data_IF_217158858365
#
_entry.id   IF_217158858365
#
_cell.length_a   1.000
_cell.length_b   1.000
_cell.length_c   1.000
_cell.angle_alpha   90.00
_cell.angle_beta   90.00
_cell.angle_gamma   90.00
#
_symmetry.space_group_name_H-M   'P 1'
#
loop_
_entity.id
_entity.type
_entity.pdbx_description
1 polymer ?
#
# COMPACT_ATOMS: atom_id res chain seq x y z
N UNK A 1 -22.27 28.06 -2.66
CA UNK A 1 -22.96 29.42 -2.43
C UNK A 1 -22.31 30.06 -3.49
N UNK A 2 -23.18 31.17 -4.33
CA UNK A 2 -23.37 31.79 -5.17
C UNK A 2 -23.87 33.06 -5.31
N UNK A 3 -23.29 34.26 -5.28
CA UNK A 3 -24.29 35.45 -5.29
C UNK A 3 -23.83 37.04 -5.68
N UNK A 4 -24.04 37.79 -5.80
CA UNK A 4 -23.82 39.31 -5.68
C UNK A 4 -22.95 39.84 -4.53
N UNK A 5 -21.80 39.85 -4.27
CA UNK A 5 -21.08 40.46 -3.47
C UNK A 5 -21.38 41.99 -3.34
N UNK A 6 -21.19 42.67 -4.09
CA UNK A 6 -21.43 44.78 -4.59
C UNK A 6 -21.46 44.38 -5.93
N UNK A 7 -22.05 45.71 -6.77
CA UNK A 7 -22.30 45.99 -7.63
C UNK A 7 -21.43 45.50 -8.94
N UNK A 8 -21.43 44.74 -9.64
CA UNK A 8 -20.49 44.10 -11.16
C UNK A 8 -19.41 42.96 -10.31
N UNK A 9 -19.73 42.68 -8.67
CA UNK A 9 -18.91 41.52 -8.38
C UNK A 9 -20.03 40.36 -7.82
N UNK A 10 -19.21 39.26 -8.34
CA UNK A 10 -19.70 38.42 -7.91
C UNK A 10 -19.13 37.01 -7.25
N UNK A 11 -19.44 36.23 -5.88
CA UNK A 11 -18.81 35.30 -5.64
C UNK A 11 -19.17 34.03 -5.91
N UNK A 12 -18.30 33.00 -5.47
CA UNK A 12 -18.56 31.32 -5.56
C UNK A 12 -18.08 31.00 -4.48
N UNK A 13 -18.40 29.82 -3.55
CA UNK A 13 -17.74 29.28 -2.41
C UNK A 13 -18.62 27.67 -2.88
N UNK A 14 -17.68 26.71 -2.31
CA UNK A 14 -17.97 25.40 -2.19
C UNK A 14 -16.96 24.59 -1.45
N UNK A 15 -17.94 23.97 -0.86
CA UNK A 15 -16.95 22.91 0.03
C UNK A 15 -17.72 21.39 -0.19
N UNK A 16 -16.98 20.10 -0.07
CA UNK A 16 -17.21 19.00 -0.03
C UNK A 16 -16.40 18.03 0.73
N UNK A 17 -16.87 16.80 1.56
CA UNK A 17 -16.61 16.62 2.57
C UNK A 17 -17.21 15.50 2.25
N UNK A 18 -16.27 14.11 1.79
CA UNK A 18 -16.33 12.63 1.68
C UNK A 18 -15.41 11.70 2.58
N UNK A 19 -16.80 10.69 3.42
CA UNK A 19 -15.50 10.21 3.88
C UNK A 19 -16.60 8.62 3.50
N UNK A 20 -15.50 7.41 3.69
CA UNK A 20 -15.76 6.37 2.86
C UNK A 20 -14.95 5.18 3.83
N UNK A 21 -15.70 4.12 4.55
CA UNK A 21 -15.08 2.94 5.27
C UNK A 21 -15.65 2.15 5.41
N UNK A 22 -14.94 1.13 5.17
CA UNK A 22 -14.79 -0.35 4.56
C UNK A 22 -14.54 -0.98 6.21
N UNK A 23 -15.41 -1.41 6.76
CA UNK A 23 -14.95 -1.72 8.42
C UNK A 23 -14.26 -3.06 8.43
N UNK A 24 -14.52 -3.94 7.32
CA UNK A 24 -14.40 -5.41 7.70
C UNK A 24 -14.28 -5.22 6.61
N UNK A 25 -13.14 -5.23 5.78
CA UNK A 25 -12.46 -5.65 4.27
C UNK A 25 -12.18 -6.75 4.22
N UNK A 26 -12.60 -7.74 3.71
CA UNK A 26 -12.42 -9.14 3.77
C UNK A 26 -11.14 -8.97 2.35
N UNK A 27 -10.15 -9.58 2.88
CA UNK A 27 -8.73 -9.97 1.77
C UNK A 27 -8.39 -11.26 1.58
N UNK A 28 -8.14 -11.99 0.72
CA UNK A 28 -7.08 -12.79 0.44
C UNK A 28 -6.21 -12.41 -0.47
N UNK A 29 -4.67 -12.36 0.18
CA UNK A 29 -3.86 -11.89 -0.84
C UNK A 29 -3.35 -13.37 -1.45
N UNK A 30 -3.87 -13.10 -3.00
CA UNK A 30 -3.22 -14.10 -4.01
C UNK A 30 -1.69 -13.88 -4.46
N UNK A 31 -0.90 -13.38 -3.57
CA UNK A 31 0.17 -13.19 -3.40
C UNK A 31 1.36 -14.04 -3.60
N UNK A 32 2.26 -14.43 -4.88
CA UNK A 32 3.17 -15.61 -4.16
C UNK A 32 4.19 -14.99 -3.09
N UNK A 33 4.93 -16.19 -2.46
CA UNK A 33 5.40 -15.18 -1.53
C UNK A 33 6.77 -14.48 -2.06
N UNK A 34 7.51 -13.69 -1.19
CA UNK A 34 8.01 -12.30 -2.02
C UNK A 34 9.54 -13.09 -1.74
N UNK A 35 9.71 -14.22 -0.84
CA UNK A 35 10.74 -15.05 -0.76
C UNK A 35 10.47 -17.01 -0.85
N UNK A 36 11.24 -17.56 -1.89
CA UNK A 36 9.93 -18.74 -2.74
C UNK A 36 11.37 -19.85 -1.81
N UNK A 37 12.60 -19.66 -1.21
CA UNK A 37 13.70 -20.85 -0.87
C UNK A 37 14.35 -20.37 0.10
N UNK A 38 14.01 -20.34 1.92
CA UNK A 38 14.78 -19.48 2.91
C UNK A 38 14.52 -20.36 3.93
N UNK A 39 14.19 -21.70 3.79
CA UNK A 39 14.28 -22.44 4.83
C UNK A 39 13.12 -22.25 6.09
N UNK A 40 12.37 -21.12 5.93
CA UNK A 40 11.57 -20.62 6.84
C UNK A 40 10.32 -21.67 7.11
N UNK A 41 10.53 -22.44 6.19
CA UNK A 41 9.28 -23.28 6.20
C UNK A 41 9.07 -24.96 6.01
N UNK A 42 10.20 -25.40 6.49
CA UNK A 42 10.82 -26.99 7.24
C UNK A 42 10.43 -27.47 7.90
N UNK A 43 9.62 -28.81 7.30
CA UNK A 43 9.02 -29.58 7.93
C UNK A 43 9.96 -30.79 7.99
N UNK A 44 10.70 -31.12 8.97
CA UNK A 44 11.32 -32.11 9.63
C UNK A 44 10.68 -33.42 9.90
N UNK A 45 11.40 -34.18 9.40
CA UNK A 45 10.73 -36.10 9.83
C UNK A 45 10.23 -36.18 11.45
N UNK A 46 10.57 -35.24 11.92
CA UNK A 46 10.03 -35.45 13.92
C UNK A 46 8.83 -34.70 13.77
N UNK A 47 8.44 -33.96 12.55
CA UNK A 47 6.94 -33.04 12.95
C UNK A 47 6.12 -34.31 12.76
N UNK A 48 4.96 -34.13 14.50
CA UNK A 48 4.06 -35.03 14.08
C UNK A 48 2.99 -35.27 13.48
N UNK A 49 2.36 -33.95 12.46
CA UNK A 49 1.86 -34.06 11.48
C UNK A 49 2.58 -35.13 10.02
N UNK A 50 3.62 -34.74 10.35
CA UNK A 50 4.29 -35.54 9.09
C UNK A 50 4.30 -37.42 9.47
N UNK A 51 4.95 -37.46 10.60
CA UNK A 51 4.94 -38.86 10.75
C UNK A 51 3.89 -39.68 10.72
N UNK A 52 2.93 -38.76 11.02
CA UNK A 52 1.25 -39.35 11.34
C UNK A 52 0.61 -39.30 9.52
N UNK A 53 1.07 -38.43 8.86
CA UNK A 53 1.05 -38.80 7.17
C UNK A 53 1.51 -40.09 6.76
N UNK A 54 3.02 -40.27 6.81
CA UNK A 54 3.49 -41.19 6.60
C UNK A 54 3.19 -42.51 7.03
N UNK A 55 3.08 -42.76 8.29
CA UNK A 55 2.29 -43.43 9.08
C UNK A 55 1.03 -44.44 8.27
N UNK A 56 0.59 -43.50 7.68
CA UNK A 56 -1.08 -43.68 7.44
C UNK A 56 -1.45 -44.01 5.84
N UNK A 57 -2.31 -44.90 5.64
CA UNK A 57 -2.77 -45.13 4.10
C UNK A 57 -2.34 -44.24 2.89
N UNK A 58 -2.55 -43.02 3.24
CA UNK A 58 -2.29 -41.77 2.75
C UNK A 58 -1.27 -40.99 2.21
N UNK A 59 -0.23 -41.74 3.33
CA UNK A 59 1.13 -41.13 2.98
C UNK A 59 1.80 -42.27 2.15
N UNK A 60 1.43 -43.53 2.09
CA UNK A 60 2.23 -44.27 1.58
C UNK A 60 1.49 -44.69 -0.19
N UNK A 61 0.78 -44.06 -0.28
CA UNK A 61 0.22 -43.60 -1.83
C UNK A 61 1.26 -43.16 -2.98
N UNK A 62 2.36 -42.34 -2.63
CA UNK A 62 3.31 -41.74 -2.99
C UNK A 62 4.98 -42.41 -2.51
N UNK A 63 5.24 -43.14 -1.81
CA UNK A 63 6.15 -43.45 -1.12
C UNK A 63 6.34 -44.81 -1.49
N UNK A 64 7.73 -45.70 -1.24
CA UNK A 64 7.78 -46.85 -1.17
C UNK A 64 7.37 -47.35 0.01
N UNK A 65 8.24 -47.14 1.12
CA UNK A 65 7.26 -47.29 3.05
C UNK A 65 7.39 -45.70 3.66
N UNK A 66 6.79 -45.58 4.36
CA UNK A 66 6.70 -44.69 5.29
C UNK A 66 8.27 -44.22 6.12
N UNK A 67 8.94 -44.89 6.01
CA UNK A 67 10.43 -44.54 6.05
C UNK A 67 11.31 -43.72 5.01
N UNK A 68 10.78 -44.02 3.93
CA UNK A 68 11.33 -43.20 2.58
C UNK A 68 10.06 -42.15 2.46
N UNK A 69 8.61 -41.72 3.19
CA UNK A 69 8.57 -40.81 3.12
C UNK A 69 8.80 -39.82 4.43
N UNK A 70 9.78 -40.73 5.32
CA UNK A 70 10.29 -39.60 6.41
C UNK A 70 11.83 -39.56 5.82
N UNK A 71 12.38 -39.77 4.85
CA UNK A 71 13.42 -39.69 4.64
C UNK A 71 13.59 -37.75 3.52
N UNK A 72 14.93 -37.07 4.14
CA UNK A 72 14.96 -35.64 3.72
C UNK A 72 13.92 -34.80 4.52
N UNK A 73 14.28 -33.66 4.69
CA UNK A 73 13.29 -32.16 4.88
C UNK A 73 12.60 -31.84 3.69
N UNK A 74 11.47 -31.74 4.07
CA UNK A 74 10.38 -31.28 3.22
C UNK A 74 9.93 -30.01 3.35
N UNK A 75 9.82 -29.48 2.25
CA UNK A 75 9.14 -28.01 2.46
C UNK A 75 8.22 -27.48 1.69
N UNK A 76 7.55 -26.49 2.85
CA UNK A 76 5.87 -25.78 2.47
C UNK A 76 5.95 -24.41 1.74
N UNK A 77 5.85 -24.27 0.81
CA UNK A 77 5.44 -23.63 -0.31
C UNK A 77 4.43 -22.81 -0.24
N UNK A 78 3.59 -22.33 0.78
CA UNK A 78 2.37 -21.67 0.40
C UNK A 78 1.53 -20.95 2.24
N UNK A 79 0.81 -20.31 1.90
CA UNK A 79 -0.16 -19.77 3.31
C UNK A 79 -0.44 -20.61 3.73
N UNK A 80 -0.10 -20.45 5.03
CA UNK A 80 -0.74 -21.18 6.31
C UNK A 80 -2.29 -21.55 6.44
N UNK A 81 -3.21 -20.25 5.70
CA UNK A 81 -4.44 -20.77 5.64
C UNK A 81 -4.69 -20.70 4.16
N UNK A 82 -5.51 -21.37 3.81
CA UNK A 82 -6.08 -21.11 2.34
C UNK A 82 -6.78 -20.53 2.01
N UNK A 83 -7.69 -20.33 0.86
CA UNK A 83 -8.60 -19.49 0.25
C UNK A 83 -9.87 -19.40 0.99
N UNK A 84 -9.96 -20.66 1.48
CA UNK A 84 -11.66 -20.86 2.24
C UNK A 84 -11.42 -20.67 4.07
N UNK A 85 -10.30 -19.94 4.79
CA UNK A 85 -10.15 -20.16 6.02
C UNK A 85 -10.13 -18.44 6.02
N UNK A 86 -10.64 -18.28 7.43
CA UNK A 86 -11.56 -17.51 8.02
C UNK A 86 -10.78 -16.17 7.77
N UNK A 87 -11.35 -15.15 6.67
CA UNK A 87 -11.26 -13.91 6.13
C UNK A 87 -10.84 -13.07 7.04
N UNK A 88 -9.83 -12.46 6.81
CA UNK A 88 -9.04 -11.33 7.88
C UNK A 88 -9.45 -9.87 7.34
N UNK A 89 -10.67 -9.54 9.04
CA UNK A 89 -11.20 -8.52 8.70
C UNK A 89 -9.84 -7.20 8.94
N UNK A 90 -9.86 -6.49 7.90
CA UNK A 90 -9.02 -5.33 7.90
C UNK A 90 -10.07 -3.89 7.18
N UNK A 91 -9.42 -2.80 7.87
CA UNK A 91 -10.15 -1.53 7.67
C UNK A 91 -9.48 -0.87 6.24
N UNK A 92 -10.47 -0.05 5.50
CA UNK A 92 -10.10 0.70 4.38
C UNK A 92 -10.39 2.20 4.85
N UNK A 93 -10.05 3.03 4.65
CA UNK A 93 -10.85 4.34 5.13
C UNK A 93 -10.21 5.42 3.94
N UNK A 94 -10.93 6.36 3.40
CA UNK A 94 -10.82 7.26 2.31
C UNK A 94 -11.72 8.39 2.68
N UNK A 95 -11.05 9.86 2.64
CA UNK A 95 -11.44 11.22 3.27
C UNK A 95 -10.84 12.23 1.82
N UNK A 96 -11.79 12.76 1.87
CA UNK A 96 -11.43 13.98 0.72
C UNK A 96 -12.41 14.97 1.22
N UNK A 97 -11.59 16.13 1.62
CA UNK A 97 -12.01 17.68 1.65
C UNK A 97 -11.63 18.50 0.61
N UNK A 98 -12.78 19.59 0.39
CA UNK A 98 -12.25 20.18 -0.73
C UNK A 98 -13.15 21.42 -0.70
N UNK A 99 -12.09 22.70 -0.50
CA UNK A 99 -12.91 24.22 -0.53
C UNK A 99 -12.36 24.88 -1.31
N UNK A 100 -13.34 25.52 -2.15
CA UNK A 100 -13.17 26.33 -3.26
C UNK A 100 -13.54 27.36 -3.08
N UNK A 101 -12.93 28.72 -3.00
CA UNK A 101 -13.73 30.30 -3.27
C UNK A 101 -13.37 31.05 -4.55
N UNK A 102 -14.20 31.64 -5.38
CA UNK A 102 -13.52 32.79 -6.44
C UNK A 102 -14.25 33.93 -5.81
N UNK A 103 -13.66 35.07 -6.60
CA UNK A 103 -14.23 36.10 -6.80
C UNK A 103 -14.07 36.58 -8.46
N UNK A 104 -15.45 36.87 -8.60
CA UNK A 104 -15.49 37.92 -10.45
C UNK A 104 -15.55 39.06 -9.66
N UNK A 105 -14.97 40.31 -10.85
CA UNK A 105 -15.53 41.81 -10.73
C UNK A 105 -15.27 42.27 -11.70
N UNK A 106 -16.32 42.83 -12.65
CA UNK A 106 -16.23 44.02 -13.53
C UNK A 106 -15.56 44.88 -13.37
N UNK A 107 -14.75 45.23 -14.10
CA UNK A 107 -13.37 46.77 -13.96
C UNK A 107 -13.60 47.54 -15.16
N UNK A 108 -13.45 48.87 -15.25
CA UNK A 108 -13.16 49.82 -16.20
C UNK A 108 -11.42 50.37 -16.24
N UNK A 109 -11.05 49.77 -17.33
CA UNK A 109 -9.41 49.97 -17.61
C UNK A 109 -9.32 50.78 -18.57
N UNK A 110 -8.96 52.02 -18.72
CA UNK A 110 -8.99 52.97 -19.57
C UNK A 110 -10.48 52.89 -19.97
N UNK A 111 -11.03 52.93 -19.64
CA UNK A 111 -12.75 53.04 -20.33
C UNK A 111 -13.28 51.97 -21.07
N UNK A 112 -12.43 51.21 -20.73
CA UNK A 112 -12.86 49.44 -21.94
C UNK A 112 -13.26 49.09 -20.62
N UNK A 113 -14.34 47.61 -20.83
CA UNK A 113 -14.57 46.65 -20.27
C UNK A 113 -13.50 45.58 -19.86
N UNK A 114 -13.28 44.99 -18.44
CA UNK A 114 -12.66 43.90 -18.07
C UNK A 114 -12.65 43.61 -16.78
N UNK A 115 -12.67 41.99 -16.78
CA UNK A 115 -13.07 40.76 -15.81
C UNK A 115 -11.58 40.92 -15.44
N UNK A 116 -11.79 40.86 -14.09
CA UNK A 116 -10.91 39.87 -12.86
C UNK A 116 -11.39 39.02 -11.95
N UNK A 117 -10.87 37.87 -12.43
CA UNK A 117 -11.25 36.49 -11.46
C UNK A 117 -10.16 36.04 -10.67
N UNK A 118 -10.74 35.57 -9.35
CA UNK A 118 -9.59 35.61 -8.31
C UNK A 118 -9.84 34.49 -7.55
N UNK A 119 -8.95 33.69 -7.54
CA UNK A 119 -9.80 31.80 -6.54
C UNK A 119 -8.38 31.60 -6.43
N UNK A 120 -9.07 30.36 -4.98
CA UNK A 120 -8.47 29.99 -4.18
C UNK A 120 -9.19 28.86 -4.20
N UNK A 121 -8.34 27.72 -4.65
CA UNK A 121 -9.47 26.36 -3.77
C UNK A 121 -7.65 25.42 -3.08
N UNK A 122 -8.64 25.05 -1.78
CA UNK A 122 -7.86 23.63 -0.79
C UNK A 122 -8.92 22.43 -1.52
N UNK A 123 -7.68 21.19 -1.42
CA UNK A 123 -8.20 19.70 -1.46
C UNK A 123 -7.22 19.01 -0.69
N UNK A 124 -7.57 18.30 -0.12
CA UNK A 124 -6.82 16.91 1.02
C UNK A 124 -8.02 15.90 0.43
N UNK A 125 -6.91 14.81 0.56
CA UNK A 125 -7.58 13.57 -0.04
C UNK A 125 -6.36 12.30 1.25
N UNK A 126 -6.93 11.93 1.66
CA UNK A 126 -6.38 10.55 2.80
C UNK A 126 -6.41 9.56 2.39
N UNK A 127 -5.87 8.46 2.54
CA UNK A 127 -6.19 7.19 2.39
C UNK A 127 -5.55 6.35 3.00
N UNK A 128 -5.75 4.88 3.19
CA UNK A 128 -4.99 4.09 4.12
C UNK A 128 -4.87 2.67 2.78
N UNK A 129 -3.40 1.82 2.83
CA UNK A 129 -3.86 0.43 1.85
C UNK A 129 -3.48 0.04 3.25
N UNK A 130 -4.28 -1.10 3.75
CA UNK A 130 -4.19 -1.94 4.38
C UNK A 130 -3.80 -3.36 3.96
N UNK A 131 -3.01 -3.87 3.97
CA UNK A 131 -2.41 -5.94 3.85
C UNK A 131 -2.51 -6.61 4.88
N UNK A 132 -3.21 -7.95 4.78
CA UNK A 132 -2.70 -8.67 5.95
C UNK A 132 -1.36 -9.71 5.39
N UNK A 133 -0.07 -9.48 6.41
CA UNK A 133 0.90 -9.92 6.50
C UNK A 133 1.15 -11.28 7.87
N UNK A 134 2.39 -12.18 7.19
CA UNK A 134 2.50 -13.13 8.14
C UNK A 134 3.83 -12.89 8.29
N UNK A 135 4.84 -12.92 9.65
CA UNK A 135 6.07 -12.99 10.10
C UNK A 135 6.61 -13.96 9.64
N UNK A 136 7.40 -13.49 9.04
CA UNK A 136 8.51 -14.91 8.85
C UNK A 136 9.26 -15.31 9.85
N UNK A 137 9.24 -14.56 11.23
CA UNK A 137 10.27 -15.20 12.51
C UNK A 137 9.40 -16.16 13.28
N UNK A 138 7.88 -15.61 13.05
CA UNK A 138 7.30 -16.93 13.39
C UNK A 138 6.97 -18.38 12.86
N UNK A 139 6.51 -18.15 11.41
CA UNK A 139 6.76 -18.82 10.82
C UNK A 139 7.72 -19.65 11.06
N UNK A 140 8.80 -19.33 10.94
CA UNK A 140 10.21 -20.21 11.57
C UNK A 140 10.02 -21.14 12.40
N UNK A 141 9.37 -20.39 13.38
CA UNK A 141 9.32 -21.02 14.98
C UNK A 141 8.40 -22.47 14.62
N UNK A 142 7.09 -21.95 14.23
CA UNK A 142 5.74 -22.65 14.09
C UNK A 142 6.07 -23.61 13.39
N UNK A 143 7.20 -23.92 12.17
CA UNK A 143 7.09 -25.12 11.36
C UNK A 143 8.39 -26.03 11.81
N UNK A 144 9.11 -25.32 13.29
CA UNK A 144 9.73 -26.25 14.14
C UNK A 144 9.11 -26.38 15.84
N UNK A 145 7.87 -26.32 15.53
CA UNK A 145 7.11 -26.79 16.85
C UNK A 145 7.48 -25.43 17.74
N UNK A 146 7.86 -24.44 17.94
CA UNK A 146 8.02 -23.35 18.79
C UNK A 146 7.06 -22.18 18.38
N UNK A 147 5.69 -22.41 17.57
CA UNK A 147 4.91 -21.40 17.22
C UNK A 147 3.92 -21.19 18.65
N UNK A 148 3.33 -19.86 18.51
CA UNK A 148 3.05 -19.39 19.40
C UNK A 148 2.60 -18.32 20.43
N UNK A 149 2.27 -17.38 20.89
CA UNK A 149 2.62 -16.09 21.42
C UNK A 149 3.26 -16.54 22.96
N UNK A 150 3.30 -18.06 23.59
CA UNK A 150 3.51 -17.86 24.96
C UNK A 150 4.57 -19.10 25.14
N UNK A 151 5.30 -19.61 23.92
CA UNK A 151 5.95 -20.48 23.58
C UNK A 151 7.36 -19.85 24.68
N UNK A 152 7.85 -18.55 24.51
CA UNK A 152 8.68 -17.97 25.17
C UNK A 152 10.20 -17.97 24.47
N UNK A 153 9.91 -18.62 23.18
CA UNK A 153 11.16 -19.03 22.03
C UNK A 153 11.42 -18.17 20.79
N UNK A 154 12.55 -17.27 21.06
CA UNK A 154 12.69 -16.69 19.69
C UNK A 154 13.55 -16.83 18.76
N UNK A 155 14.27 -15.95 17.76
CA UNK A 155 15.12 -16.15 16.83
C UNK A 155 15.97 -15.21 16.76
N UNK A 156 17.23 -15.31 16.17
CA UNK A 156 18.35 -14.69 16.10
C UNK A 156 18.62 -14.40 14.71
N UNK A 157 19.18 -12.92 14.03
CA UNK A 157 19.13 -13.00 12.96
C UNK A 157 21.14 -13.63 12.60
N UNK A 158 20.99 -13.87 11.33
CA UNK A 158 21.51 -15.18 10.58
C UNK A 158 21.84 -15.12 9.48
N UNK A 159 22.53 -14.39 8.75
CA UNK A 159 22.81 -14.32 7.41
C UNK A 159 23.61 -15.61 6.63
N UNK A 160 23.93 -16.42 7.53
CA UNK A 160 24.48 -17.72 6.53
C UNK A 160 23.62 -18.88 7.03
N UNK A 161 22.51 -18.44 7.37
CA UNK A 161 21.54 -19.52 7.11
C UNK A 161 20.68 -19.17 6.08
N UNK A 162 19.71 -20.43 5.59
CA UNK A 162 19.00 -20.07 4.43
C UNK A 162 17.82 -18.87 4.64
N UNK A 163 17.72 -19.17 6.09
CA UNK A 163 16.29 -18.31 6.51
C UNK A 163 16.60 -17.19 6.91
N UNK A 164 17.77 -16.76 6.91
CA UNK A 164 18.25 -15.36 7.38
C UNK A 164 17.98 -15.10 8.79
N UNK A 165 17.88 -16.41 9.40
CA UNK A 165 17.71 -16.75 11.22
C UNK A 165 18.06 -18.04 11.51
N UNK A 166 18.05 -18.50 13.12
CA UNK A 166 18.14 -19.12 13.68
C UNK A 166 17.31 -19.01 14.89
N UNK A 167 17.14 -20.19 15.43
CA UNK A 167 16.52 -20.86 16.71
C UNK A 167 17.10 -19.93 18.00
N UNK A 168 17.04 -19.10 18.53
CA UNK A 168 17.03 -18.13 19.48
C UNK A 168 17.46 -19.33 20.67
N UNK A 169 17.52 -18.83 22.21
CA UNK A 169 17.94 -19.84 23.39
C UNK A 169 16.35 -20.00 23.60
N UNK A 170 16.69 -21.90 23.69
CA UNK A 170 14.82 -22.15 23.51
C UNK A 170 14.57 -22.45 25.89
N UNK A 171 15.59 -22.67 25.86
CA UNK A 171 15.65 -22.56 27.69
C UNK A 171 14.51 -24.15 27.95
N UNK A 172 13.76 -24.59 28.81
CA UNK A 172 12.88 -25.42 28.89
C UNK A 172 12.06 -25.90 27.83
N UNK A 173 11.66 -25.06 26.78
CA UNK A 173 10.85 -25.14 26.24
C UNK A 173 11.18 -26.14 25.15
N UNK A 174 9.59 -27.32 24.65
CA UNK A 174 10.18 -28.22 24.03
C UNK A 174 8.65 -28.21 22.75
N UNK A 175 9.27 -28.65 21.47
CA UNK A 175 8.35 -28.55 20.57
C UNK A 175 7.68 -29.24 20.67
N UNK A 176 6.05 -28.30 20.00
CA UNK A 176 4.97 -28.93 20.42
C UNK A 176 4.41 -29.50 21.76
N UNK A 177 4.92 -28.79 22.98
CA UNK A 177 4.72 -28.78 24.58
C UNK A 177 4.43 -27.66 24.79
N UNK A 178 3.33 -27.95 25.85
CA UNK A 178 2.55 -27.05 26.76
C UNK A 178 1.63 -25.56 25.74
N UNK A 179 2.88 -24.58 25.88
CA UNK A 179 2.41 -22.86 24.93
C UNK A 179 3.01 -23.21 23.58
N UNK A 180 3.79 -24.23 23.44
CA UNK A 180 4.57 -24.43 22.18
C UNK A 180 3.73 -24.77 20.81
N UNK A 181 3.59 -24.66 19.68
CA UNK A 181 2.72 -25.53 19.06
C UNK A 181 3.76 -25.99 17.22
N UNK A 182 3.12 -26.98 16.91
CA UNK A 182 3.76 -26.95 15.35
C UNK A 182 2.32 -26.21 14.36
N UNK A 183 2.92 -25.74 13.25
CA UNK A 183 1.76 -25.70 12.42
C UNK A 183 1.89 -26.46 11.09
N UNK A 184 0.68 -27.34 11.45
CA UNK A 184 0.67 -28.69 10.64
C UNK A 184 0.00 -28.42 9.40
N UNK A 185 0.50 -28.99 7.49
CA UNK A 185 0.10 -28.43 6.83
C UNK A 185 -0.30 -29.74 5.84
N UNK A 186 -0.11 -30.93 6.88
CA UNK A 186 -0.95 -31.55 6.38
C UNK A 186 -2.75 -32.06 6.33
N UNK A 187 -3.78 -32.94 5.36
CA UNK A 187 -4.75 -33.33 5.92
C UNK A 187 -5.38 -33.59 7.13
N UNK A 188 -4.33 -34.08 7.51
CA UNK A 188 -4.94 -34.83 9.14
C UNK A 188 -4.95 -33.57 10.40
N UNK A 189 -4.64 -32.57 9.80
CA UNK A 189 -5.08 -31.16 10.79
C UNK A 189 -6.48 -30.20 10.72
N UNK A 190 -7.29 -31.38 9.86
CA UNK A 190 -8.60 -30.73 9.40
C UNK A 190 -9.18 -32.00 9.51
N UNK A 191 -10.36 -31.59 10.81
CA UNK A 191 -11.41 -31.98 10.90
C UNK A 191 -13.00 -31.79 9.76
N UNK A 192 -12.98 -30.78 9.09
CA UNK A 192 -13.98 -30.50 8.18
C UNK A 192 -13.09 -29.65 6.99
N UNK A 193 -13.66 -29.79 5.98
CA UNK A 193 -13.14 -28.55 5.34
C UNK A 193 -13.48 -27.45 5.05
N UNK A 194 -13.13 -25.93 5.25
CA UNK A 194 -13.68 -25.18 5.18
C UNK A 194 -13.95 -24.64 3.39
N UNK A 195 -13.54 -25.33 2.66
CA UNK A 195 -13.83 -24.77 1.14
C UNK A 195 -15.34 -25.30 1.02
N UNK A 196 -16.21 -24.33 0.23
CA UNK A 196 -17.58 -24.69 -0.14
C UNK A 196 -17.00 -25.54 -1.18
N UNK A 197 -18.50 -26.84 -1.43
CA UNK A 197 -18.09 -27.48 -2.61
C UNK A 197 -17.09 -29.09 -2.47
N UNK A 198 -15.89 -28.70 -1.36
CA UNK A 198 -14.76 -29.53 -1.03
C UNK A 198 -15.68 -30.77 -0.27
N UNK A 199 -14.87 -32.26 -0.68
CA UNK A 199 -14.83 -33.46 0.09
C UNK A 199 -14.66 -32.96 1.76
N UNK A 200 -15.43 -33.35 2.49
CA UNK A 200 -15.54 -33.43 3.78
C UNK A 200 -15.56 -32.28 4.61
N UNK A 201 -16.56 -30.98 3.76
CA UNK A 201 -17.22 -29.74 4.02
C UNK A 201 -18.34 -30.42 5.12
N UNK A 202 -19.20 -31.21 5.03
CA UNK A 202 -20.25 -31.42 5.95
C UNK A 202 -20.31 -32.91 6.75
N UNK A 203 -19.06 -33.60 6.17
CA UNK A 203 -18.84 -35.30 7.04
C UNK A 203 -17.41 -34.71 7.29
N UNK A 204 -16.95 -35.21 8.01
CA UNK A 204 -15.66 -35.16 9.27
C UNK A 204 -14.78 -35.97 7.98
N UNK A 205 -13.30 -35.48 8.25
CA UNK A 205 -12.31 -35.87 7.52
C UNK A 205 -12.11 -37.36 8.09
N UNK A 206 -12.05 -38.28 7.83
CA UNK A 206 -11.48 -39.94 8.21
C UNK A 206 -9.71 -39.62 8.37
N UNK A 207 -9.19 -38.86 8.09
CA UNK A 207 -7.55 -38.83 8.32
C UNK A 207 -7.50 -37.43 9.44
N UNK A 208 -8.52 -37.15 10.03
CA UNK A 208 -7.79 -36.36 11.10
C UNK A 208 -7.51 -36.68 11.73
N UNK A 209 -6.68 -36.40 12.72
CA UNK A 209 -6.08 -36.71 14.24
C UNK A 209 -6.17 -35.73 15.15
N UNK A 210 -6.98 -36.11 16.43
CA UNK A 210 -7.29 -35.22 17.35
C UNK A 210 -5.78 -34.68 17.89
N UNK A 211 -5.81 -33.38 18.28
CA UNK A 211 -4.13 -32.72 18.94
C UNK A 211 -3.10 -32.39 17.93
N UNK A 212 -3.57 -32.39 16.11
CA UNK A 212 -2.52 -32.82 15.21
C UNK A 212 -3.09 -31.20 14.99
N UNK A 213 -4.38 -30.51 15.31
CA UNK A 213 -4.73 -29.14 14.57
C UNK A 213 -4.06 -27.94 14.65
N UNK A 214 -3.97 -27.35 13.63
CA UNK A 214 -3.39 -25.93 13.66
C UNK A 214 -4.09 -24.73 15.07
N UNK A 215 -3.36 -24.69 15.94
CA UNK A 215 -3.92 -24.07 17.30
C UNK A 215 -4.01 -22.51 16.87
N UNK A 216 -5.46 -22.07 16.97
CA UNK A 216 -6.25 -20.47 16.81
C UNK A 216 -5.33 -19.47 17.05
N UNK A 217 -4.76 -19.29 18.24
CA UNK A 217 -4.04 -18.66 18.80
C UNK A 217 -2.60 -18.16 18.27
N UNK A 218 -1.97 -19.63 17.96
CA UNK A 218 -0.79 -19.58 17.09
C UNK A 218 -1.00 -19.06 15.70
N UNK A 219 -1.80 -19.33 14.93
CA UNK A 219 -1.99 -18.71 13.38
C UNK A 219 -2.82 -17.49 13.20
N UNK A 220 -3.26 -17.29 14.98
CA UNK A 220 -3.67 -15.69 14.85
C UNK A 220 -2.24 -14.44 15.12
N UNK A 221 -1.30 -15.63 16.04
CA UNK A 221 -0.08 -14.59 16.10
C UNK A 221 0.59 -14.96 15.26
N UNK A 222 0.68 -15.67 14.55
CA UNK A 222 1.32 -15.42 13.46
C UNK A 222 1.46 -13.77 11.98
N UNK A 223 -0.27 -13.45 11.87
CA UNK A 223 -0.47 -12.93 11.48
C UNK A 223 0.00 -11.45 12.36
N UNK A 224 -0.15 -10.28 11.32
CA UNK A 224 -0.14 -8.75 11.48
C UNK A 224 -0.79 -7.91 10.61
N UNK A 225 -0.95 -7.14 10.24
CA UNK A 225 -1.46 -6.39 9.20
C UNK A 225 -0.38 -5.22 8.92
N UNK A 226 0.00 -5.11 7.59
CA UNK A 226 1.07 -4.15 7.11
C UNK A 226 0.18 -2.62 6.48
N UNK A 227 0.04 -1.48 7.32
CA UNK A 227 -0.68 -0.61 6.67
C UNK A 227 -0.11 0.77 6.02
N UNK A 228 -0.46 1.64 5.42
CA UNK A 228 0.14 2.47 5.10
C UNK A 228 -1.05 3.77 4.99
N UNK A 229 -0.70 4.46 5.51
CA UNK A 229 -1.58 5.62 5.60
C UNK A 229 -1.30 6.40 4.74
N UNK A 230 -1.80 7.25 3.66
CA UNK A 230 -0.98 8.29 2.48
C UNK A 230 -2.39 9.40 2.73
N UNK A 231 -1.42 10.77 2.20
CA UNK A 231 -1.94 11.86 2.55
C UNK A 231 -1.76 12.71 1.23
N UNK A 232 -2.56 13.39 0.33
CA UNK A 232 -1.96 14.11 -0.60
C UNK A 232 -3.13 15.46 -0.59
N UNK A 233 -2.78 16.91 -0.48
CA UNK A 233 -2.80 18.18 0.08
C UNK A 233 -2.39 18.83 -1.41
N UNK A 234 -3.46 19.93 -2.05
CA UNK A 234 -3.48 20.77 -2.83
C UNK A 234 -3.83 22.31 -2.82
N UNK A 235 -3.50 23.30 -2.41
CA UNK A 235 -3.95 24.28 -2.61
C UNK A 235 -3.47 24.92 -4.07
N UNK A 236 -4.74 25.34 -4.58
CA UNK A 236 -4.21 26.45 -5.56
C UNK A 236 -4.73 27.82 -5.20
N UNK A 237 -4.06 29.03 -5.50
CA UNK A 237 -4.63 30.53 -5.40
C UNK A 237 -4.20 30.81 -7.43
N UNK A 238 -4.99 31.25 -7.62
CA UNK A 238 -5.60 32.16 -8.89
C UNK A 238 -5.97 33.68 -9.16
N UNK A 239 -5.20 33.99 -9.83
CA UNK A 239 -5.93 35.80 -10.63
C UNK A 239 -5.91 35.67 -11.93
N UNK A 240 -7.00 35.99 -12.88
CA UNK A 240 -6.93 36.15 -14.16
C UNK A 240 -7.25 37.42 -14.41
N UNK A 241 -6.87 38.35 -15.21
CA UNK A 241 -7.60 39.53 -15.60
C UNK A 241 -7.52 39.24 -17.24
N UNK A 242 -9.17 39.77 -17.76
CA UNK A 242 -9.22 39.47 -19.16
C UNK A 242 -9.87 40.83 -19.72
N UNK A 243 -10.45 41.08 -20.54
CA UNK A 243 -11.07 42.06 -21.60
C UNK A 243 -10.66 42.44 -22.70
N UNK A 244 -11.55 43.98 -23.12
CA UNK A 244 -10.67 43.97 -24.79
C UNK A 244 -10.10 45.34 -24.81
N UNK A 245 -8.99 45.74 -25.20
CA UNK A 245 -8.26 46.69 -26.04
C UNK A 245 -8.76 47.33 -27.20
N UNK A 246 -9.32 46.79 -27.91
CA UNK A 246 -10.36 47.58 -29.51
C UNK A 246 -11.53 46.50 -28.82
N UNK A 247 -12.48 46.92 -28.97
CA UNK A 247 -13.68 46.30 -29.43
C UNK A 247 -13.66 45.36 -30.30
N UNK A 248 -13.99 43.91 -30.09
CA UNK A 248 -14.27 42.75 -31.47
C UNK A 248 -12.74 42.77 -32.19
N UNK A 249 -11.76 43.47 -31.75
CA UNK A 249 -10.45 43.08 -32.82
C UNK A 249 -9.41 42.81 -31.53
N UNK A 250 -9.51 43.02 -30.42
CA UNK A 250 -8.09 42.51 -29.75
C UNK A 250 -8.38 42.78 -28.36
N UNK A 251 -8.57 41.64 -28.24
CA UNK A 251 -9.17 40.57 -26.55
C UNK A 251 -7.22 40.20 -25.73
N UNK A 252 -7.33 40.26 -25.02
CA UNK A 252 -6.36 39.63 -24.34
C UNK A 252 -6.68 38.66 -22.42
N UNK A 253 -6.06 38.21 -22.01
CA UNK A 253 -6.41 37.66 -21.13
C UNK A 253 -5.21 37.17 -20.08
N UNK A 254 -4.35 37.66 -18.91
CA UNK A 254 -3.04 37.76 -18.75
C UNK A 254 -3.61 37.02 -16.87
N UNK A 255 -2.79 35.97 -16.42
CA UNK A 255 -3.10 35.43 -15.59
C UNK A 255 -1.96 35.04 -14.58
N UNK A 256 -2.11 34.92 -13.67
CA UNK A 256 -0.82 34.44 -12.63
C UNK A 256 -1.73 33.03 -11.54
N UNK A 257 -0.58 32.04 -11.57
CA UNK A 257 -1.30 30.30 -11.13
C UNK A 257 -0.26 30.35 -9.95
N UNK A 258 -0.57 30.47 -8.52
CA UNK A 258 0.70 29.17 -7.67
C UNK A 258 -0.16 28.04 -7.31
N UNK A 259 0.26 26.86 -7.19
CA UNK A 259 0.12 25.70 -6.62
C UNK A 259 1.24 25.20 -6.04
N UNK A 260 0.28 24.65 -4.37
CA UNK A 260 1.26 23.77 -3.63
C UNK A 260 0.68 22.22 -3.67
N UNK A 261 1.08 21.24 -3.81
CA UNK A 261 1.00 19.54 -3.56
C UNK A 261 1.90 19.79 -2.42
N UNK A 262 1.38 18.81 -1.90
CA UNK A 262 2.28 18.40 -0.39
C UNK A 262 1.56 16.33 -0.58
N UNK A 263 2.39 15.24 -0.86
CA UNK A 263 1.90 14.29 -0.47
C UNK A 263 2.80 13.45 0.33
N UNK A 264 2.42 12.68 1.21
CA UNK A 264 3.16 11.87 1.92
C UNK A 264 2.46 10.29 2.34
N UNK A 265 3.59 9.19 2.85
CA UNK A 265 2.67 7.93 3.07
C UNK A 265 3.48 7.53 4.31
N UNK A 266 2.91 7.07 5.39
CA UNK A 266 3.40 6.77 6.68
C UNK A 266 3.31 4.94 6.98
N UNK A 267 4.00 4.22 6.87
CA UNK A 267 3.46 3.31 7.03
C UNK A 267 3.60 2.70 8.41
N UNK A 268 2.82 1.80 8.93
CA UNK A 268 2.83 0.93 10.80
C UNK A 268 3.75 0.99 10.84
N UNK A 269 4.21 0.81 12.29
CA UNK A 269 5.90 0.32 12.99
C UNK A 269 5.85 -1.16 12.33
N UNK A 270 5.46 -1.95 11.87
CA UNK A 270 5.71 -3.19 11.79
C UNK A 270 5.95 -3.57 10.44
N UNK A 271 5.26 -2.39 9.19
CA UNK A 271 5.63 -2.37 7.96
C UNK A 271 6.28 -1.56 7.85
N UNK A 272 7.74 -0.58 8.13
CA UNK A 272 8.04 0.54 8.46
C UNK A 272 9.44 -0.51 7.88
N UNK A 273 10.03 -0.07 6.62
CA UNK A 273 11.42 -0.40 6.36
C UNK A 273 12.38 0.38 6.64
N UNK A 274 12.14 1.20 7.37
CA UNK A 274 13.61 2.33 8.03
C UNK A 274 13.87 1.73 9.51
N UNK A 275 12.64 0.89 10.00
CA UNK A 275 12.30 -0.19 11.69
C UNK A 275 12.90 -1.86 11.36
N UNK A 276 12.22 -1.84 10.41
CA UNK A 276 12.13 -3.95 9.89
C UNK A 276 12.82 -3.73 8.77
N UNK A 277 13.76 -3.62 8.01
CA UNK A 277 14.13 -3.64 6.77
C UNK A 277 14.85 -5.70 6.80
N UNK A 278 14.85 -6.17 7.68
CA UNK A 278 15.58 -7.06 7.59
C UNK A 278 14.58 -8.52 7.94
N UNK A 279 14.90 -9.66 7.80
CA UNK A 279 13.71 -10.78 7.98
C UNK A 279 13.41 -10.90 9.29
N UNK A 280 14.17 -10.77 10.41
CA UNK A 280 13.78 -10.35 12.13
C UNK A 280 13.49 -8.97 12.35
N UNK A 281 12.34 -8.94 12.58
CA UNK A 281 11.95 -7.59 13.51
C UNK A 281 13.02 -6.84 14.34
N UNK A 282 13.11 -5.35 14.15
CA UNK A 282 14.62 -5.01 14.33
C UNK A 282 15.64 -4.77 14.05
N UNK A 283 16.15 -5.84 13.14
CA UNK A 283 17.06 -6.03 13.20
C UNK A 283 16.98 -5.11 11.37
N UNK A 284 18.76 -4.52 11.50
CA UNK A 284 19.20 -3.97 10.28
C UNK A 284 20.76 -4.37 9.93
N UNK A 285 20.87 -5.47 10.27
CA UNK A 285 22.08 -5.99 9.92
C UNK A 285 22.10 -6.12 8.23
N UNK A 286 21.40 -6.42 7.65
CA UNK A 286 21.19 -6.80 6.44
C UNK A 286 21.05 -5.75 5.80
N UNK A 287 21.16 -4.07 6.10
CA UNK A 287 21.51 -2.81 5.37
C UNK A 287 23.01 -2.45 5.60
N UNK A 288 23.46 -2.36 4.24
CA UNK A 288 25.15 -1.59 4.09
C UNK A 288 24.93 -0.59 5.19
N UNK A 289 25.62 0.13 6.21
CA UNK A 289 25.59 1.06 6.47
C UNK A 289 26.19 2.26 5.67
N UNK A 290 27.03 2.10 4.65
CA UNK A 290 27.56 3.37 3.61
C UNK A 290 26.78 3.48 2.60
N UNK A 291 26.07 2.19 2.07
CA UNK A 291 25.56 2.57 1.19
C UNK A 291 24.07 2.55 0.63
N UNK A 292 23.18 2.19 1.98
CA UNK A 292 21.83 1.55 2.24
C UNK A 292 21.57 0.87 2.03
N UNK A 293 21.96 0.38 0.95
CA UNK A 293 21.53 -0.66 -0.12
C UNK A 293 21.45 -2.20 0.85
N UNK A 294 19.99 -2.78 0.58
CA UNK A 294 20.45 -4.09 1.26
C UNK A 294 20.89 -5.42 0.58
N UNK A 295 21.47 -6.15 1.37
CA UNK A 295 22.01 -7.92 1.14
C UNK A 295 21.56 -8.52 1.55
N UNK A 296 21.34 -9.77 0.84
CA UNK A 296 20.54 -11.11 1.20
C UNK A 296 19.07 -10.77 0.54
N UNK A 297 17.80 -11.47 0.96
CA UNK A 297 16.52 -11.60 0.68
C UNK A 297 16.00 -10.51 1.16
N UNK A 298 15.08 -9.99 0.30
CA UNK A 298 15.00 -8.38 0.20
C UNK A 298 13.12 -8.13 0.30
N UNK A 299 12.79 -9.04 1.91
CA UNK A 299 11.27 -8.70 2.09
C UNK A 299 11.08 -8.34 2.90
N UNK A 300 11.90 -8.06 4.17
CA UNK A 300 11.22 -7.41 5.21
C UNK A 300 10.64 -8.54 6.17
N UNK A 301 10.08 -7.90 7.39
CA UNK A 301 9.98 -9.11 8.41
C UNK A 301 9.22 -9.84 7.69
N UNK A 302 8.31 -9.87 7.08
CA UNK A 302 7.06 -10.65 6.35
C UNK A 302 8.03 -11.42 4.97
N UNK A 303 6.42 -13.00 4.85
CA UNK A 303 6.82 -13.51 3.33
C UNK A 303 5.98 -13.53 2.48
N UNK A 304 4.94 -12.65 2.93
CA UNK A 304 3.98 -12.77 1.41
C UNK A 304 3.69 -11.21 1.40
N UNK A 305 3.65 -10.03 1.98
CA UNK A 305 3.39 -8.61 2.22
C UNK A 305 4.52 -8.29 2.01
N UNK A 306 5.09 -6.77 1.46
CA UNK A 306 6.02 -6.08 1.42
C UNK A 306 5.86 -4.89 2.66
N UNK A 307 6.54 -4.63 3.27
CA UNK A 307 6.55 -3.31 3.86
C UNK A 307 6.86 -2.42 3.08
N UNK A 308 7.17 -0.65 3.54
CA UNK A 308 7.34 0.07 3.09
C UNK A 308 8.11 1.45 3.47
N UNK A 309 9.05 1.77 2.83
CA UNK A 309 9.47 3.19 3.47
C UNK A 309 8.64 4.26 3.43
N UNK A 310 8.62 5.20 4.79
CA UNK A 310 8.13 6.65 5.08
C UNK A 310 8.95 7.38 3.34
N UNK A 311 7.50 8.33 3.10
CA UNK A 311 7.98 9.64 1.85
C UNK A 311 7.14 10.16 2.57
N UNK A 312 7.93 11.46 1.85
CA UNK A 312 7.21 13.10 2.35
C UNK A 312 7.51 13.54 1.09
N UNK A 313 7.13 14.46 0.07
CA UNK A 313 7.37 15.59 -0.84
C UNK A 313 6.39 16.16 -1.23
N UNK A 314 7.03 17.33 -2.05
CA UNK A 314 6.11 19.04 -1.83
C UNK A 314 6.62 19.34 -3.01
N UNK A 315 6.01 20.37 -3.95
CA UNK A 315 6.05 21.11 -5.17
C UNK A 315 5.56 22.50 -4.71
N UNK A 316 5.92 23.74 -5.00
CA UNK A 316 5.51 24.68 -5.74
C UNK A 316 5.72 25.25 -7.04
N UNK A 317 4.56 25.90 -7.81
CA UNK A 317 4.59 25.80 -8.99
C UNK A 317 4.16 27.17 -9.49
N UNK A 318 4.64 28.38 -9.85
CA UNK A 318 4.44 29.58 -10.07
C UNK A 318 4.38 29.46 -11.23
N UNK A 319 2.98 29.88 -12.06
CA UNK A 319 2.60 30.27 -13.19
C UNK A 319 2.27 31.00 -13.85
N UNK A 320 2.66 31.81 -14.63
CA UNK A 320 2.43 33.76 -15.05
C UNK A 320 2.34 33.11 -16.91
N UNK A 321 0.85 33.68 -17.46
CA UNK A 321 0.27 33.41 -18.50
C UNK A 321 0.17 34.51 -19.21
N UNK A 322 0.20 34.76 -20.30
CA UNK A 322 -0.57 35.86 -21.25
C UNK A 322 -1.14 35.41 -22.21
N UNK A 323 -2.05 35.63 -23.40
CA UNK A 323 -2.71 35.35 -24.61
C UNK A 323 -3.22 37.14 -25.15
N UNK A 324 -3.10 36.70 -26.30
CA UNK A 324 -3.60 37.83 -27.34
C UNK A 324 -4.28 37.49 -28.53
N UNK A 325 -5.86 37.82 -28.48
CA UNK A 325 -6.40 37.37 -29.58
C UNK A 325 -6.75 38.57 -30.19
N UNK A 326 -6.62 38.85 -32.19
CA UNK A 326 -6.46 39.19 -32.86
C UNK A 326 -7.22 39.09 -33.80
N UNK A 327 -8.84 39.82 -34.19
CA UNK A 327 -9.10 39.96 -34.96
C UNK A 327 -9.02 40.79 -36.06
N UNK A 328 -8.71 40.49 -37.12
CA UNK A 328 -8.35 41.38 -38.17
C UNK A 328 -9.29 40.88 -39.40
N UNK A 329 -9.94 42.13 -40.34
CA UNK A 329 -10.72 41.83 -41.34
C UNK A 329 -11.14 41.15 -42.22
N UNK A 330 -9.24 40.34 -42.48
CA UNK A 330 -9.03 38.78 -43.46
C UNK A 330 -8.73 37.86 -42.67
N UNK A 331 -8.70 37.75 -41.13
CA UNK A 331 -8.15 36.80 -40.35
C UNK A 331 -7.88 36.59 -38.65
N UNK A 332 -8.17 35.60 -38.26
CA UNK A 332 -7.68 35.49 -36.89
C UNK A 332 -6.59 35.24 -36.17
N UNK A 333 -5.97 36.02 -35.37
CA UNK A 333 -4.46 35.59 -35.01
C UNK A 333 -4.64 35.42 -33.16
N UNK A 334 -3.88 34.51 -32.61
CA UNK A 334 -3.99 34.73 -31.52
C UNK A 334 -2.20 34.30 -30.85
N UNK A 335 -1.94 35.05 -30.05
CA UNK A 335 -0.46 34.82 -29.59
C UNK A 335 -0.43 34.58 -27.96
N UNK A 336 0.01 33.76 -27.28
CA UNK A 336 0.11 33.18 -26.30
C UNK A 336 1.43 32.87 -25.45
N UNK A 337 1.82 33.00 -24.45
CA UNK A 337 2.82 32.65 -23.93
C UNK A 337 3.04 32.23 -22.08
N UNK A 338 3.33 30.88 -21.89
CA UNK A 338 3.33 30.24 -20.65
C UNK A 338 4.96 30.13 -19.85
N UNK A 339 5.05 30.87 -18.47
CA UNK A 339 5.90 30.86 -17.56
C UNK A 339 5.13 30.18 -16.66
N UNK A 340 6.52 28.90 -16.34
CA UNK A 340 6.08 28.04 -15.29
C UNK A 340 7.51 27.96 -14.33
N UNK A 341 7.72 27.80 -12.96
CA UNK A 341 8.75 27.84 -12.14
C UNK A 341 8.57 26.57 -11.22
N UNK A 342 8.25 25.47 -11.31
CA UNK A 342 9.00 24.28 -10.65
C UNK A 342 9.78 24.91 -9.46
N UNK A 343 9.74 24.83 -8.28
CA UNK A 343 10.57 25.17 -7.37
C UNK A 343 12.04 25.74 -8.26
N UNK A 344 12.84 25.00 -8.62
CA UNK A 344 14.13 25.52 -8.75
C UNK A 344 14.46 25.48 -10.26
N UNK A 345 13.48 24.89 -11.17
CA UNK A 345 13.40 24.69 -12.68
C UNK A 345 12.56 25.17 -13.48
N UNK A 346 12.54 26.03 -14.24
CA UNK A 346 11.88 27.42 -14.95
C UNK A 346 11.30 26.15 -16.54
N UNK A 347 10.27 26.91 -17.37
CA UNK A 347 9.97 26.64 -18.86
C UNK A 347 8.94 28.25 -18.86
N UNK A 348 9.73 28.08 -20.41
CA UNK A 348 8.70 29.12 -21.35
C UNK A 348 8.24 28.59 -22.34
N UNK A 349 7.25 28.51 -22.57
CA UNK A 349 6.32 27.88 -23.60
C UNK A 349 5.08 29.02 -24.54
N UNK A 350 5.90 29.29 -25.76
CA UNK A 350 5.28 30.55 -26.61
C UNK A 350 4.30 29.80 -27.73
N UNK A 351 3.23 30.04 -28.08
CA UNK A 351 2.04 29.52 -29.04
C UNK A 351 1.81 31.04 -29.94
N UNK A 352 1.61 30.63 -31.54
CA UNK A 352 0.96 31.11 -31.77
C UNK A 352 -0.21 30.09 -33.19
N UNK A 353 -1.16 31.01 -33.19
CA UNK A 353 -1.94 30.18 -34.37
C UNK A 353 -2.78 31.85 -34.66
N UNK A 354 -3.13 31.17 -36.44
CA UNK A 354 -3.49 32.14 -36.99
C UNK A 354 -4.29 31.02 -38.17
N UNK A 355 -5.50 32.11 -38.55
CA UNK A 355 -6.62 31.69 -39.52
C UNK A 355 -6.91 32.64 -40.52
N UNK A 356 -7.01 32.54 -41.88
CA UNK A 356 -7.02 33.54 -43.13
C UNK A 356 -8.01 33.29 -44.32
N UNK A 357 -8.86 34.30 -44.15
CA UNK A 357 -10.30 33.63 -45.00
C UNK A 357 -9.34 34.28 -46.55
N UNK A 358 -9.39 33.15 -47.72
CA UNK A 358 -8.58 33.57 -48.76
C UNK A 358 -9.76 34.49 -49.98
#
# INVERSE_FOLDING_TARGET
MNGPLAEGTTYHLEALYADSIIPNYVTTPSFPPVSLLDGLQVISNEHPGRTEFCNSSFGMGGFASGEDCLQDDWYFYGRLVGNAGPGRGLRRGTETTRIAANIEHDLSIGGKAANLDVGVNYSRATGNMNHPAEYAHRKFLAFRGYGGPNCGVGVVADDTSPSGMRLGNTGSAQPGAGDCYYYNPFGNAIEFSAQPGAPWENNANPMYVSGLENNRAMLDWINEQVNVENEAELVVAEATLSGNWLPERLDYAFGYQYRHVDVSAIPNAVGNYALNPCVVPGDRSCVDPVTGRQTGARAGAFTFTSGYYPYGDSQAVHRAFGELSVNALRGDMQFAANYELHDEIDSFDPKFSGRWQL
#
